data_IF_063254844802
#
_entry.id   IF_063254844802
#
_cell.length_a   1.000
_cell.length_b   1.000
_cell.length_c   1.000
_cell.angle_alpha   90.00
_cell.angle_beta   90.00
_cell.angle_gamma   90.00
#
_symmetry.space_group_name_H-M   'P 1'
#
loop_
_entity.id
_entity.type
_entity.pdbx_description
1 polymer ?
#
# COMPACT_ATOMS: atom_id res chain seq x y z
N UNK A 1 1.28 -23.75 -21.69
CA UNK A 1 1.29 -22.17 -22.45
C UNK A 1 2.62 -22.15 -21.98
N UNK A 2 3.93 -22.22 -22.59
CA UNK A 2 5.10 -21.36 -23.39
C UNK A 2 5.10 -19.95 -22.79
N UNK A 3 4.87 -19.48 -22.10
CA UNK A 3 5.09 -17.81 -22.04
C UNK A 3 6.73 -17.28 -23.52
N UNK A 4 6.58 -17.47 -24.43
CA UNK A 4 7.67 -16.74 -25.40
C UNK A 4 7.18 -14.96 -25.78
N UNK A 5 8.40 -14.67 -24.56
CA UNK A 5 8.67 -12.76 -24.83
C UNK A 5 9.40 -12.58 -26.06
N UNK A 6 8.68 -12.11 -27.01
CA UNK A 6 9.54 -11.28 -27.96
C UNK A 6 10.33 -10.04 -27.65
N UNK A 7 11.64 -10.46 -27.89
CA UNK A 7 12.57 -10.05 -27.78
C UNK A 7 12.49 -8.76 -28.76
N UNK A 8 12.24 -7.45 -28.49
CA UNK A 8 12.29 -6.09 -29.91
C UNK A 8 13.49 -5.64 -29.64
N UNK A 9 14.10 -5.65 -31.06
CA UNK A 9 15.76 -5.61 -31.20
C UNK A 9 15.86 -3.81 -30.80
N UNK A 10 15.58 -3.09 -30.54
CA UNK A 10 16.02 -1.83 -30.09
C UNK A 10 16.32 -1.45 -28.55
N UNK A 11 17.44 -1.51 -28.61
CA UNK A 11 18.67 -1.33 -27.48
C UNK A 11 18.71 -0.28 -26.40
N UNK A 12 17.52 -0.23 -26.20
CA UNK A 12 17.22 0.65 -24.62
C UNK A 12 16.11 -0.12 -24.06
N UNK A 13 16.12 -1.32 -23.52
CA UNK A 13 15.45 -2.03 -22.71
C UNK A 13 15.36 -1.51 -21.16
N UNK A 14 14.40 -0.19 -21.30
CA UNK A 14 14.16 0.00 -19.62
C UNK A 14 13.23 -0.61 -19.20
N UNK A 15 13.56 -1.27 -17.77
CA UNK A 15 12.50 -2.18 -17.19
C UNK A 15 11.30 -1.44 -16.44
N UNK A 16 9.65 -1.84 -17.17
CA UNK A 16 8.55 -1.60 -16.50
C UNK A 16 8.87 -1.39 -15.02
N UNK A 17 8.35 0.06 -14.54
CA UNK A 17 7.73 0.26 -13.51
C UNK A 17 6.19 -0.32 -13.17
N UNK A 18 6.21 -2.13 -12.24
CA UNK A 18 5.42 -1.50 -11.64
C UNK A 18 4.76 -1.65 -10.28
N UNK A 19 3.69 -0.84 -9.70
CA UNK A 19 3.05 -1.19 -8.16
C UNK A 19 2.22 -1.95 -8.39
N UNK A 20 2.00 -2.87 -7.39
CA UNK A 20 1.21 -3.36 -7.00
C UNK A 20 0.21 -2.81 -5.76
N UNK A 21 -0.90 -2.17 -5.98
CA UNK A 21 -1.29 -1.87 -4.39
C UNK A 21 -2.39 -2.80 -4.48
N UNK A 22 -2.35 -3.40 -3.00
CA UNK A 22 -2.78 -4.04 -2.49
C UNK A 22 -3.50 -3.43 -0.92
N UNK A 23 -4.72 -4.14 -0.11
CA UNK A 23 -4.86 -4.27 1.31
C UNK A 23 -6.78 -3.99 1.41
N UNK A 24 -6.79 -3.84 2.85
CA UNK A 24 -8.62 -4.47 3.27
C UNK A 24 -9.10 -3.17 2.63
N UNK A 25 -10.33 -3.49 1.87
CA UNK A 25 -11.60 -2.32 1.50
C UNK A 25 -11.45 -1.66 2.56
N UNK A 26 -11.32 -0.55 2.20
CA UNK A 26 -11.73 1.29 3.28
C UNK A 26 -10.16 1.54 3.44
N UNK A 27 -9.08 0.80 3.50
CA UNK A 27 -7.68 1.10 3.46
C UNK A 27 -7.20 2.43 3.29
N UNK A 28 -7.98 2.92 1.67
CA UNK A 28 -7.37 4.14 1.10
C UNK A 28 -6.67 3.93 0.04
N UNK A 29 -6.82 2.71 -1.01
CA UNK A 29 -6.79 2.40 -2.43
C UNK A 29 -7.08 3.19 -3.56
N UNK A 30 -7.47 3.70 -3.60
CA UNK A 30 -8.49 4.98 -4.54
C UNK A 30 -7.46 5.79 -4.25
N UNK A 31 -6.94 6.31 -2.84
CA UNK A 31 -6.70 7.51 -2.95
C UNK A 31 -4.99 7.10 -3.58
N UNK A 32 -4.36 6.27 -2.97
CA UNK A 32 -3.50 5.83 -3.04
C UNK A 32 -3.09 5.39 -4.57
N UNK A 33 -3.98 5.06 -5.84
CA UNK A 33 -3.94 4.98 -6.83
C UNK A 33 -3.76 6.51 -7.25
N UNK A 34 -5.02 7.56 -6.89
CA UNK A 34 -4.63 8.53 -7.67
C UNK A 34 -3.24 9.47 -7.42
N UNK A 35 -2.92 8.92 -5.96
CA UNK A 35 -1.80 9.44 -5.86
C UNK A 35 -0.36 9.13 -7.09
N UNK A 36 -0.44 7.34 -7.35
CA UNK A 36 0.65 7.13 -8.25
C UNK A 36 0.12 7.83 -9.73
N UNK A 37 -1.26 7.75 -10.78
CA UNK A 37 -2.12 8.80 -11.30
C UNK A 37 -1.12 10.21 -11.77
N UNK A 38 -1.51 10.93 -10.50
CA UNK A 38 -0.53 11.97 -10.04
C UNK A 38 1.33 11.75 -10.65
N UNK A 39 1.57 10.69 -10.06
CA UNK A 39 2.95 10.79 -10.09
C UNK A 39 3.40 10.47 -11.80
N UNK A 40 2.69 9.69 -12.70
CA UNK A 40 2.21 9.90 -14.40
C UNK A 40 2.98 7.99 -14.12
N UNK A 41 1.75 6.92 -13.67
CA UNK A 41 1.55 5.80 -13.88
C UNK A 41 0.28 5.83 -14.01
N UNK A 42 0.35 4.53 -15.48
CA UNK A 42 -1.05 4.25 -16.30
C UNK A 42 -1.53 3.25 -14.54
N UNK A 43 -2.79 3.60 -14.39
CA UNK A 43 -3.19 3.22 -12.73
C UNK A 43 -4.75 2.41 -13.69
N UNK A 44 -4.83 1.05 -13.13
CA UNK A 44 -5.82 0.05 -13.33
C UNK A 44 -6.41 -0.21 -11.91
N UNK A 45 -7.55 0.19 -11.88
CA UNK A 45 -8.43 0.10 -10.28
C UNK A 45 -9.08 -1.39 -10.40
N UNK A 46 -9.23 -2.43 -9.58
CA UNK A 46 -9.94 -3.75 -9.32
C UNK A 46 -9.86 -4.55 -10.45
N UNK A 47 -8.26 -4.66 -10.53
CA UNK A 47 -8.23 -5.63 -11.53
C UNK A 47 -8.37 -7.17 -11.12
N UNK A 48 -8.78 -8.04 -11.68
CA UNK A 48 -8.54 -9.86 -11.37
C UNK A 48 -7.40 -9.84 -11.46
N UNK A 49 -6.91 -10.82 -10.20
CA UNK A 49 -5.71 -11.12 -10.25
C UNK A 49 -4.96 -12.03 -11.64
N UNK A 50 -6.11 -12.82 -12.25
CA UNK A 50 -6.14 -13.50 -13.09
C UNK A 50 -5.95 -12.97 -14.82
N UNK A 51 -6.07 -11.85 -14.88
CA UNK A 51 -5.32 -10.72 -15.71
C UNK A 51 -4.39 -10.00 -15.80
N UNK A 52 -3.32 -10.10 -14.53
CA UNK A 52 -2.11 -9.15 -14.49
C UNK A 52 -1.36 -9.25 -15.19
N UNK A 53 -1.10 -10.47 -16.12
CA UNK A 53 -0.21 -11.19 -16.58
C UNK A 53 0.06 -10.22 -18.23
N UNK A 54 -1.38 -10.42 -18.72
CA UNK A 54 -2.11 -10.32 -19.55
C UNK A 54 -1.94 -8.90 -20.04
N UNK A 55 -2.38 -7.91 -18.73
CA UNK A 55 -2.29 -6.20 -18.74
C UNK A 55 -1.12 -6.30 -19.02
N UNK A 56 0.10 -6.76 -18.43
CA UNK A 56 1.32 -6.57 -18.22
C UNK A 56 2.28 -6.26 -19.63
N UNK A 57 2.08 -7.24 -20.20
CA UNK A 57 2.19 -7.89 -21.70
C UNK A 57 1.44 -6.87 -22.74
N UNK A 58 0.30 -6.57 -22.59
CA UNK A 58 -0.09 -5.42 -23.58
C UNK A 58 0.59 -4.36 -23.18
N UNK A 59 0.72 -3.72 -21.90
CA UNK A 59 1.41 -2.28 -21.54
C UNK A 59 2.85 -2.24 -22.00
N UNK A 60 3.69 -3.12 -21.97
CA UNK A 60 4.61 -3.65 -22.66
C UNK A 60 5.11 -3.24 -23.81
N UNK A 61 3.92 -4.02 -24.80
CA UNK A 61 3.74 -3.52 -25.90
C UNK A 61 3.77 -2.23 -26.62
N UNK A 62 3.00 -1.14 -25.93
CA UNK A 62 2.32 0.03 -25.62
C UNK A 62 3.70 1.01 -25.43
N UNK A 63 4.70 0.06 -24.89
CA UNK A 63 6.42 0.80 -24.45
C UNK A 63 5.68 1.64 -23.17
N UNK A 64 4.59 1.09 -22.02
CA UNK A 64 4.65 2.00 -20.99
C UNK A 64 5.76 1.72 -20.00
N UNK A 65 5.79 2.71 -19.55
CA UNK A 65 7.10 2.44 -18.29
C UNK A 65 6.56 2.52 -16.97
N UNK A 66 5.36 2.93 -16.65
CA UNK A 66 5.18 2.81 -15.36
C UNK A 66 3.70 2.47 -15.64
N UNK A 67 3.10 1.24 -14.63
CA UNK A 67 2.01 1.01 -14.57
C UNK A 67 1.71 0.66 -12.81
N UNK A 68 0.40 1.11 -12.69
CA UNK A 68 0.13 0.71 -10.84
C UNK A 68 -1.22 0.26 -11.30
N UNK A 69 -1.78 -0.85 -10.12
CA UNK A 69 -2.26 -2.04 -10.34
C UNK A 69 -3.50 -2.15 -9.13
N UNK A 70 -4.72 -1.48 -8.57
CA UNK A 70 -4.84 -2.00 -7.36
C UNK A 70 -5.71 -3.24 -7.72
N UNK A 71 -5.83 -4.00 -6.46
CA UNK A 71 -6.34 -5.32 -6.54
C UNK A 71 -7.05 -5.67 -4.71
N UNK A 72 -8.25 -6.30 -4.82
CA UNK A 72 -8.73 -6.08 -3.90
C UNK A 72 -9.14 -8.18 -3.82
N UNK A 73 -9.87 -8.17 -2.21
CA UNK A 73 -10.39 -9.76 -2.35
C UNK A 73 -11.92 -9.75 -2.95
N UNK A 74 -12.43 -9.04 -4.05
CA UNK A 74 -13.56 -9.16 -4.54
C UNK A 74 -13.35 -10.67 -5.49
N UNK A 75 -12.16 -10.49 -6.31
CA UNK A 75 -11.77 -11.99 -6.68
C UNK A 75 -11.13 -13.09 -6.33
N UNK A 76 -11.76 -13.98 -5.08
CA UNK A 76 -11.16 -14.25 -4.16
C UNK A 76 -10.48 -15.52 -4.48
N UNK A 77 -10.40 -16.06 -5.99
CA UNK A 77 -10.21 -17.51 -6.57
C UNK A 77 -9.10 -16.94 -7.32
N UNK A 78 -8.50 -15.80 -7.49
CA UNK A 78 -7.13 -15.04 -8.12
C UNK A 78 -6.18 -15.05 -7.20
N UNK A 79 -6.03 -14.76 -6.17
CA UNK A 79 -5.62 -14.58 -4.96
C UNK A 79 -4.43 -15.32 -4.63
N UNK A 80 -4.65 -17.02 -4.45
CA UNK A 80 -3.83 -17.83 -4.32
C UNK A 80 -2.45 -17.91 -5.02
N UNK A 81 -2.82 -17.83 -6.20
CA UNK A 81 -2.08 -17.75 -7.53
C UNK A 81 -1.58 -16.39 -8.37
N UNK A 82 -1.37 -15.27 -7.21
CA UNK A 82 -0.69 -14.06 -7.55
C UNK A 82 0.63 -14.29 -7.12
N UNK A 83 1.06 -14.94 -6.01
CA UNK A 83 2.65 -14.99 -5.38
C UNK A 83 3.26 -15.38 -6.64
N UNK A 84 2.92 -16.19 -7.31
CA UNK A 84 3.72 -16.77 -8.34
C UNK A 84 3.65 -16.25 -9.78
N UNK A 85 2.58 -15.27 -9.91
CA UNK A 85 2.70 -14.24 -11.16
C UNK A 85 3.56 -12.88 -10.49
N UNK A 86 3.87 -13.04 -9.40
CA UNK A 86 4.48 -11.39 -8.97
C UNK A 86 6.12 -12.22 -9.13
N UNK A 87 6.61 -13.47 -9.00
CA UNK A 87 7.60 -14.20 -8.86
C UNK A 87 7.86 -13.98 -10.13
N UNK A 88 7.10 -14.19 -11.32
CA UNK A 88 7.14 -14.49 -13.08
C UNK A 88 7.30 -13.07 -13.53
N UNK A 89 6.91 -12.11 -13.04
CA UNK A 89 7.16 -10.71 -13.29
C UNK A 89 8.54 -10.01 -12.97
N UNK A 90 8.60 -10.68 -11.45
CA UNK A 90 10.11 -10.07 -10.96
C UNK A 90 11.17 -10.56 -11.97
N UNK A 91 11.46 -12.15 -12.27
CA UNK A 91 12.09 -12.83 -12.96
C UNK A 91 12.01 -12.48 -14.36
N UNK A 92 11.04 -11.56 -15.08
CA UNK A 92 11.60 -11.51 -15.92
C UNK A 92 11.85 -9.47 -16.56
N UNK A 93 11.96 -9.14 -15.43
CA UNK A 93 12.68 -7.73 -15.43
C UNK A 93 12.08 -6.67 -14.92
N UNK A 94 10.84 -7.02 -14.71
CA UNK A 94 9.83 -5.53 -14.23
C UNK A 94 10.42 -5.45 -12.71
N UNK A 95 10.33 -4.41 -12.47
CA UNK A 95 10.41 -3.29 -11.76
C UNK A 95 9.52 -3.34 -10.70
N UNK A 96 9.05 -4.71 -9.94
CA UNK A 96 7.66 -4.78 -8.99
C UNK A 96 7.93 -4.12 -7.80
N UNK A 97 7.07 -3.14 -7.01
CA UNK A 97 6.76 -2.37 -6.02
C UNK A 97 5.13 -3.46 -5.57
N UNK A 98 5.71 -3.32 -4.25
CA UNK A 98 3.92 -4.23 -3.92
C UNK A 98 3.58 -3.60 -2.70
N UNK A 99 2.64 -2.92 -2.78
CA UNK A 99 2.42 -1.79 -1.54
C UNK A 99 0.93 -2.59 -0.70
N UNK A 100 1.13 -2.88 0.40
CA UNK A 100 -0.37 -3.20 1.27
C UNK A 100 -0.59 -2.31 1.94
N UNK A 101 -1.79 -1.40 1.83
CA UNK A 101 -2.34 -0.30 2.80
C UNK A 101 -3.05 -1.50 3.73
N UNK A 102 -2.65 -0.78 5.61
CA UNK A 102 -3.69 -1.80 6.12
C UNK A 102 -4.04 -0.58 7.15
N UNK A 103 -5.04 -1.04 7.95
CA UNK A 103 -5.90 -0.11 9.22
C UNK A 103 -6.49 -0.61 9.86
N UNK A 104 -6.79 -0.05 10.95
CA UNK A 104 -6.96 -0.80 12.35
C UNK A 104 -8.79 -0.96 12.06
N UNK A 105 -9.25 -2.31 12.39
CA UNK A 105 -10.99 -2.36 12.48
C UNK A 105 -11.76 -1.16 12.76
N UNK A 106 -11.41 -0.74 13.94
CA UNK A 106 -12.34 0.23 14.34
C UNK A 106 -12.12 1.35 13.35
N UNK A 107 -10.96 2.11 12.73
CA UNK A 107 -10.90 2.90 11.55
C UNK A 107 -11.89 2.80 10.23
N UNK A 108 -11.78 1.43 9.93
CA UNK A 108 -12.39 0.65 8.81
C UNK A 108 -13.88 1.03 9.12
N UNK A 109 -14.61 0.62 10.27
CA UNK A 109 -16.20 0.45 10.70
C UNK A 109 -16.41 2.34 10.41
N UNK A 110 -15.42 2.82 11.72
CA UNK A 110 -16.13 4.53 11.12
C UNK A 110 -16.06 4.84 9.50
N UNK A 111 -14.82 4.75 9.15
CA UNK A 111 -14.86 4.68 7.39
C UNK A 111 -16.31 4.06 6.82
N UNK A 112 -16.23 3.12 6.63
CA UNK A 112 -17.51 2.30 6.32
C UNK A 112 -19.03 3.23 6.45
N UNK A 113 -19.06 3.31 7.91
CA UNK A 113 -20.63 4.25 8.28
C UNK A 113 -20.34 5.40 8.01
N UNK A 114 -19.35 6.07 7.78
CA UNK A 114 -19.50 7.60 7.30
C UNK A 114 -19.35 7.74 5.31
N UNK A 115 -19.53 6.86 5.13
CA UNK A 115 -19.21 6.77 3.70
C UNK A 115 -20.73 5.93 3.22
N UNK A 116 -21.16 5.09 4.26
CA UNK A 116 -22.44 4.07 3.77
C UNK A 116 -22.35 3.20 3.01
N UNK A 117 -21.16 3.06 2.42
CA UNK A 117 -20.67 1.65 1.36
C UNK A 117 -20.84 0.32 2.05
N UNK A 118 -21.44 -0.48 0.98
CA UNK A 118 -21.31 -1.88 1.71
C UNK A 118 -19.45 -2.67 1.39
N UNK A 119 -18.98 -3.53 2.22
CA UNK A 119 -18.13 -4.09 2.26
C UNK A 119 -18.70 -4.88 1.15
N UNK A 120 -16.83 -5.25 0.12
CA UNK A 120 -16.87 -5.76 -1.19
C UNK A 120 -17.53 -7.58 -0.96
N UNK A 121 -17.39 -8.07 0.40
CA UNK A 121 -17.73 -9.56 0.40
C UNK A 121 -18.93 -9.25 1.31
N UNK A 122 -19.72 -8.58 1.10
CA UNK A 122 -21.31 -8.70 1.85
C UNK A 122 -22.29 -8.55 0.77
N UNK A 123 -21.92 -8.19 -0.24
CA UNK A 123 -23.14 -8.20 -1.62
C UNK A 123 -23.77 -9.40 -1.11
N UNK A 124 -24.99 -9.22 -1.17
CA UNK A 124 -25.88 -10.01 -1.21
C UNK A 124 -27.23 -10.26 0.22
N UNK A 125 -26.01 -9.84 1.95
CA UNK A 125 -26.52 -10.27 2.76
C UNK A 125 -27.04 -8.96 3.50
N UNK A 126 -28.15 -8.04 2.93
CA UNK A 126 -28.61 -7.50 2.97
C UNK A 126 -29.62 -7.13 4.75
N UNK A 127 -29.68 -8.18 4.80
CA UNK A 127 -30.84 -8.62 5.78
C UNK A 127 -30.37 -9.29 7.28
N UNK A 128 -28.89 -9.26 7.52
CA UNK A 128 -28.23 -9.27 8.55
C UNK A 128 -28.81 -8.20 9.78
N UNK A 129 -29.09 -9.44 10.98
CA UNK A 129 -29.72 -8.50 12.30
C UNK A 129 -28.90 -7.91 13.08
N UNK A 130 -27.40 -7.90 12.59
CA UNK A 130 -26.27 -6.95 12.98
C UNK A 130 -25.42 -6.78 12.64
N UNK A 131 -25.27 -5.61 11.63
CA UNK A 131 -24.65 -5.19 10.36
C UNK A 131 -23.38 -4.95 10.61
N UNK A 132 -22.92 -4.45 12.23
CA UNK A 132 -21.57 -4.67 12.55
C UNK A 132 -20.90 -5.67 12.68
N UNK A 133 -21.48 -6.33 13.46
CA UNK A 133 -20.86 -7.88 13.38
C UNK A 133 -20.17 -8.24 12.37
N UNK A 134 -20.96 -8.79 11.12
CA UNK A 134 -20.96 -9.18 9.50
C UNK A 134 -19.63 -8.28 8.80
N UNK A 135 -20.11 -7.09 9.08
CA UNK A 135 -18.70 -5.88 8.41
C UNK A 135 -17.63 -6.35 9.31
N UNK A 136 -16.87 -6.49 10.76
CA UNK A 136 -15.66 -7.01 11.09
C UNK A 136 -15.77 -8.32 10.45
N UNK A 137 -16.38 -9.64 10.43
CA UNK A 137 -16.60 -10.78 9.95
C UNK A 137 -15.72 -10.49 8.53
N UNK A 138 -16.13 -9.31 8.06
CA UNK A 138 -15.57 -9.72 6.44
C UNK A 138 -14.34 -9.42 6.07
N UNK A 139 -14.05 -8.10 7.56
CA UNK A 139 -12.96 -7.30 7.16
C UNK A 139 -11.89 -8.39 7.62
N UNK A 140 -12.69 -9.21 8.70
CA UNK A 140 -11.37 -10.12 9.67
C UNK A 140 -10.88 -11.59 7.78
N UNK A 141 -11.98 -12.06 7.17
CA UNK A 141 -11.84 -12.83 6.33
C UNK A 141 -11.35 -12.09 4.96
N UNK A 142 -11.27 -10.83 4.83
CA UNK A 142 -10.62 -10.28 3.70
C UNK A 142 -8.96 -10.02 4.06
N UNK A 143 -8.53 -10.38 5.36
CA UNK A 143 -7.16 -10.14 5.50
C UNK A 143 -6.62 -11.31 5.61
N UNK A 144 -7.43 -12.30 5.99
CA UNK A 144 -7.01 -13.82 6.16
C UNK A 144 -6.65 -13.65 4.23
N UNK A 145 -7.32 -13.68 3.87
CA UNK A 145 -7.25 -13.75 2.11
C UNK A 145 -6.11 -12.99 1.53
N UNK A 146 -5.73 -11.93 2.06
CA UNK A 146 -4.77 -11.06 1.77
C UNK A 146 -3.06 -11.44 2.58
N UNK A 147 -3.02 -12.25 3.26
CA UNK A 147 -2.43 -12.17 4.13
C UNK A 147 -0.62 -12.85 4.03
N UNK A 148 -0.66 -13.45 2.65
CA UNK A 148 0.38 -13.95 2.25
C UNK A 148 0.92 -12.98 1.42
N UNK A 149 0.51 -11.60 0.52
CA UNK A 149 0.54 -10.64 0.18
C UNK A 149 0.93 -9.56 1.06
N UNK A 150 0.99 -9.38 2.42
CA UNK A 150 0.89 -8.59 3.32
C UNK A 150 2.30 -8.68 3.84
N UNK A 151 2.72 -10.30 3.79
CA UNK A 151 3.95 -10.57 4.35
C UNK A 151 5.31 -10.24 3.00
N UNK A 152 4.78 -10.27 2.05
CA UNK A 152 6.08 -9.67 1.15
C UNK A 152 5.73 -8.35 0.30
N UNK A 153 4.41 -7.75 1.22
CA UNK A 153 4.69 -5.99 0.37
C UNK A 153 5.54 -5.12 1.48
N UNK A 154 5.69 -4.23 1.03
CA UNK A 154 5.89 -2.75 1.42
C UNK A 154 4.07 -2.29 2.30
N UNK A 155 4.19 -2.53 4.09
CA UNK A 155 2.97 -2.27 4.50
C UNK A 155 2.84 -0.78 4.88
N UNK A 156 1.76 0.03 4.97
CA UNK A 156 1.57 1.30 5.18
C UNK A 156 0.14 1.42 6.40
N UNK A 157 0.44 1.99 7.47
CA UNK A 157 -0.51 2.06 8.12
C UNK A 157 -1.18 2.91 7.58
N UNK A 158 -2.65 3.11 7.71
CA UNK A 158 -3.62 4.14 7.10
C UNK A 158 -4.54 4.86 8.32
N UNK A 159 -4.58 3.97 9.05
CA UNK A 159 -5.28 4.04 10.48
C UNK A 159 -5.74 5.48 11.10
N UNK A 160 -4.20 6.52 10.81
CA UNK A 160 -4.55 7.77 11.60
C UNK A 160 -3.90 8.78 10.62
N UNK A 161 -3.46 8.47 9.31
CA UNK A 161 -3.03 9.37 8.52
C UNK A 161 -4.10 9.90 7.33
N UNK A 162 -4.11 10.86 7.03
CA UNK A 162 -5.62 11.87 6.30
C UNK A 162 -4.72 11.24 4.58
N UNK A 163 -5.68 11.44 3.96
CA UNK A 163 -5.61 11.55 2.45
C UNK A 163 -4.28 12.17 1.92
N UNK A 164 -4.33 13.45 2.40
CA UNK A 164 -3.08 14.21 2.07
C UNK A 164 -1.57 13.48 2.39
N UNK A 165 -1.94 12.96 3.51
CA UNK A 165 -0.53 12.40 4.40
C UNK A 165 -0.36 11.04 3.37
N UNK A 166 -1.39 10.17 2.76
CA UNK A 166 -1.26 9.04 2.05
C UNK A 166 -0.13 9.53 0.95
N UNK A 167 -1.27 10.20 -0.22
CA UNK A 167 -0.22 11.06 -1.26
C UNK A 167 1.12 11.00 -1.18
N UNK A 168 1.31 11.89 0.13
CA UNK A 168 2.73 11.91 0.28
C UNK A 168 3.52 11.06 0.11
N UNK A 169 3.29 9.98 1.14
CA UNK A 169 3.89 8.63 1.44
C UNK A 169 3.84 7.61 0.00
N UNK A 170 3.11 7.54 -0.66
CA UNK A 170 3.21 6.99 -2.05
C UNK A 170 4.06 7.30 -2.64
N UNK A 171 3.63 8.97 -3.01
CA UNK A 171 4.81 9.86 -3.71
C UNK A 171 6.17 9.70 -3.31
N UNK A 172 6.83 9.26 -1.60
CA UNK A 172 7.68 9.45 -1.63
C UNK A 172 8.55 7.51 -1.91
N UNK A 173 7.35 6.74 -1.47
CA UNK A 173 7.93 5.98 -2.28
C UNK A 173 8.68 5.15 -3.08
N UNK A 174 7.42 5.83 -4.36
CA UNK A 174 7.93 5.64 -5.87
C UNK A 174 8.73 6.29 -6.07
N UNK A 175 9.29 7.67 -5.71
CA UNK A 175 10.07 8.38 -6.30
C UNK A 175 11.86 8.23 -5.63
N UNK A 176 11.82 7.51 -4.71
CA UNK A 176 12.73 6.95 -3.91
C UNK A 176 13.53 6.15 -5.11
N UNK A 177 14.57 6.19 -5.80
CA UNK A 177 15.75 5.72 -6.10
C UNK A 177 15.50 4.10 -6.45
N UNK A 178 14.95 3.29 -7.23
CA UNK A 178 14.56 2.27 -7.36
C UNK A 178 15.65 1.20 -7.68
N UNK A 179 16.98 1.53 -7.08
CA UNK A 179 18.45 0.79 -7.37
C UNK A 179 18.31 -0.11 -6.25
N UNK A 180 18.19 -1.21 -6.80
CA UNK A 180 17.60 -2.58 -6.56
C UNK A 180 18.01 -3.09 -5.18
N UNK A 181 19.45 -2.12 -5.17
CA UNK A 181 20.69 -2.35 -3.73
C UNK A 181 20.78 -1.50 -2.59
N UNK A 182 19.72 -0.77 -2.11
CA UNK A 182 19.81 0.68 -1.47
C UNK A 182 18.76 0.10 -0.16
N UNK A 183 19.53 -0.62 0.94
CA UNK A 183 18.48 -0.36 2.03
C UNK A 183 17.94 1.48 2.26
N UNK A 184 16.57 1.31 2.21
CA UNK A 184 15.67 2.04 2.30
C UNK A 184 15.01 2.13 4.02
N UNK A 185 15.60 3.16 4.76
CA UNK A 185 15.01 3.54 6.08
C UNK A 185 13.95 4.56 6.26
N UNK A 186 12.91 4.04 6.60
CA UNK A 186 11.90 4.99 7.13
C UNK A 186 11.46 5.41 8.31
N UNK A 187 11.71 6.41 9.21
CA UNK A 187 11.93 7.00 10.53
C UNK A 187 10.83 7.81 10.83
N UNK A 188 9.67 6.99 11.53
CA UNK A 188 7.92 7.63 11.62
C UNK A 188 8.24 8.04 13.51
N UNK A 189 7.54 9.43 13.79
CA UNK A 189 7.37 9.31 15.20
C UNK A 189 5.52 9.46 15.36
N UNK A 190 5.35 8.45 16.90
CA UNK A 190 4.04 8.35 16.84
C UNK A 190 3.93 8.32 18.21
N UNK A 191 2.88 8.74 18.57
CA UNK A 191 1.99 8.99 19.85
C UNK A 191 1.56 7.71 21.02
N UNK A 192 2.01 7.44 21.65
CA UNK A 192 2.11 5.69 22.38
C UNK A 192 -0.05 5.62 22.83
N UNK A 193 -0.29 6.72 22.85
CA UNK A 193 -1.49 7.22 22.96
C UNK A 193 -2.91 6.27 21.87
N UNK A 194 -1.89 6.42 20.97
CA UNK A 194 -2.69 6.31 19.50
C UNK A 194 -2.49 5.14 18.78
N UNK A 195 -1.66 4.36 20.16
CA UNK A 195 -1.59 2.69 19.16
C UNK A 195 0.02 3.09 18.91
N UNK A 196 0.80 1.85 18.91
CA UNK A 196 2.02 1.85 17.76
C UNK A 196 1.60 1.18 16.18
N UNK A 197 2.11 1.99 15.13
CA UNK A 197 1.98 1.86 13.70
C UNK A 197 2.25 0.59 13.37
N UNK A 198 1.13 -0.12 12.70
CA UNK A 198 1.51 -1.29 12.15
C UNK A 198 2.13 -1.59 11.34
N UNK A 199 3.22 -0.77 10.49
CA UNK A 199 3.68 -0.83 9.56
C UNK A 199 5.64 -1.07 10.51
N UNK A 200 5.48 -0.78 11.27
CA UNK A 200 6.55 -0.94 11.87
C UNK A 200 7.28 -1.75 12.13
N UNK A 201 8.71 -2.40 11.78
CA UNK A 201 9.41 -3.20 11.81
C UNK A 201 10.31 -2.95 13.43
N UNK A 202 10.67 -2.08 13.82
CA UNK A 202 11.24 -1.88 14.84
C UNK A 202 10.65 -0.33 15.54
N UNK A 203 10.35 -0.44 16.85
CA UNK A 203 9.79 0.52 17.66
C UNK A 203 10.78 0.72 18.92
N UNK A 204 11.14 2.27 19.21
CA UNK A 204 12.16 2.46 20.06
C UNK A 204 11.35 3.47 21.14
N UNK A 205 11.07 3.25 22.36
CA UNK A 205 10.64 4.00 23.38
C UNK A 205 11.83 5.72 23.73
N UNK A 206 11.64 6.58 23.06
CA UNK A 206 12.30 7.66 23.65
C UNK A 206 12.45 8.59 25.02
N UNK A 207 10.76 8.03 25.43
CA UNK A 207 11.08 9.11 26.59
C UNK A 207 11.80 8.56 27.66
N UNK A 208 12.67 7.65 27.85
CA UNK A 208 13.63 7.74 28.88
C UNK A 208 14.58 8.47 28.36
N UNK A 209 14.60 9.34 26.99
CA UNK A 209 15.97 10.21 26.88
C UNK A 209 15.28 11.02 27.38
N UNK A 210 16.90 12.10 27.95
CA UNK A 210 16.17 13.64 28.34
C UNK A 210 15.49 14.54 28.06
N UNK A 211 14.47 14.97 28.23
CA UNK A 211 13.82 15.70 27.62
C UNK A 211 14.53 17.19 27.36
N UNK A 212 14.99 17.40 26.35
CA UNK A 212 15.89 18.67 25.78
C UNK A 212 14.70 19.77 26.35
N UNK A 213 13.70 20.30 26.48
CA UNK A 213 13.30 20.63 27.03
C UNK A 213 13.12 21.63 28.48
N UNK A 214 13.94 21.04 28.69
CA UNK A 214 14.18 21.12 30.35
C UNK A 214 15.85 21.46 30.54
N UNK A 215 16.50 21.10 29.51
CA UNK A 215 17.76 21.50 29.30
C UNK A 215 18.33 22.88 29.44
N UNK A 216 19.10 23.59 30.36
CA UNK A 216 19.33 24.92 30.75
C UNK A 216 20.15 25.44 29.26
N UNK A 217 21.13 24.36 28.98
CA UNK A 217 22.02 24.79 27.41
C UNK A 217 21.05 24.80 26.61
N UNK A 218 21.71 26.25 26.00
CA UNK A 218 20.76 26.56 24.49
C UNK A 218 21.45 25.98 23.34
N UNK A 219 21.03 24.59 23.27
CA UNK A 219 21.35 23.74 21.77
C UNK A 219 20.56 24.45 20.82
N UNK A 220 21.04 24.87 19.88
CA UNK A 220 20.36 25.39 18.82
C UNK A 220 19.10 24.33 18.19
N UNK A 221 18.13 24.79 18.69
CA UNK A 221 16.28 23.90 18.45
C UNK A 221 16.02 24.29 17.09
N UNK A 222 16.77 25.24 16.42
CA UNK A 222 16.26 26.01 15.01
C UNK A 222 15.59 24.62 14.26
N UNK A 223 16.85 23.62 13.95
CA UNK A 223 16.10 22.51 13.09
C UNK A 223 14.89 21.16 13.76
N UNK A 224 14.76 21.49 15.20
CA UNK A 224 14.04 20.77 15.69
C UNK A 224 12.54 20.97 15.59
N UNK A 225 12.74 22.03 15.68
CA UNK A 225 11.24 23.62 15.74
C UNK A 225 10.56 22.96 14.23
N UNK A 226 11.19 22.64 13.61
CA UNK A 226 10.44 21.81 12.29
C UNK A 226 9.31 21.21 11.99
N UNK A 227 9.70 20.24 13.07
CA UNK A 227 8.72 19.04 13.07
C UNK A 227 7.31 19.07 14.24
N UNK A 228 7.45 20.47 15.09
CA UNK A 228 6.51 20.22 15.57
C UNK A 228 5.09 20.89 15.18
N UNK A 229 4.55 20.23 14.60
CA UNK A 229 3.17 20.54 13.99
C UNK A 229 2.01 20.54 15.19
N UNK A 230 2.00 21.78 15.16
CA UNK A 230 0.56 22.12 15.85
C UNK A 230 -0.62 21.62 15.87
N UNK A 231 -0.91 21.03 17.20
CA UNK A 231 -1.86 20.74 17.52
C UNK A 231 -3.53 21.16 17.38
#
# INVERSE_FOLDING_TARGET
MTFKMTKTEDGNNVPLDLVLLTGVSGSGKSVALAALEDAGYFCVDNLPPELLLDLIALEQKHNARRVAVAMDARSPSGIPGLPDQLLTLKTSGVNLVVIYLETTTDALVRRFSETRRAHPLLIGDAKAKNPSRVLMEAIALERELLKDLRDKAHVIDTSQTSAAGLRTQIKQLVEADTSTDSLQLMFESFAFKQGIPMDADFVFDVRMLPNPHYEPTPVSYTHLRAHETKA
#
